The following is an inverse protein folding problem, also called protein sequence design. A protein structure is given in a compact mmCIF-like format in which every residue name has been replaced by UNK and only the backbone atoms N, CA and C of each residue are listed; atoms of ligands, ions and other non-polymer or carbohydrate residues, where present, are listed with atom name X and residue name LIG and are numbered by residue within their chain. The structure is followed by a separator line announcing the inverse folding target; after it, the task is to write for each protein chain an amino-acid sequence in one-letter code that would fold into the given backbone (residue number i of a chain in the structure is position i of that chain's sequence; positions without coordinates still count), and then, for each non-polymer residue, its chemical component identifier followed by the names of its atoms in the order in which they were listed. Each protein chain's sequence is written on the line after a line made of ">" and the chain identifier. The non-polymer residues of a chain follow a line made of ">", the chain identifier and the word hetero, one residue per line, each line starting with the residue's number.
data_IF_549271633303
#
_entry.id   IF_549271633303
#
_cell.length_a   1.000
_cell.length_b   1.000
_cell.length_c   1.000
_cell.angle_alpha   90.00
_cell.angle_beta   90.00
_cell.angle_gamma   90.00
#
_symmetry.space_group_name_H-M   'P 1'
#
loop_
_entity.id
_entity.type
_entity.pdbx_description
1 polymer ?
#
# COMPACT_ATOMS: atom_id res chain seq x y z
N UNK A 1 -4.03 19.82 12.14
CA UNK A 1 -4.31 18.64 11.45
C UNK A 1 -3.33 17.65 11.69
N UNK A 2 -4.09 16.48 11.49
CA UNK A 2 -3.03 15.27 11.63
C UNK A 2 -2.52 15.03 10.14
N UNK A 3 -1.36 15.26 9.93
CA UNK A 3 -0.78 15.12 8.61
C UNK A 3 -1.45 13.65 8.00
N UNK A 4 -1.57 14.01 7.00
CA UNK A 4 -2.23 12.65 6.22
C UNK A 4 -0.90 11.57 5.79
N UNK A 5 -1.09 10.47 5.69
CA UNK A 5 0.10 10.00 5.42
C UNK A 5 -0.01 9.46 3.24
N UNK A 6 -1.17 9.93 3.05
CA UNK A 6 -1.34 9.54 2.07
C UNK A 6 -0.42 9.77 1.27
N UNK A 7 0.19 10.80 1.20
CA UNK A 7 1.71 11.32 0.26
C UNK A 7 3.06 10.99 0.79
N UNK A 8 2.81 9.69 1.40
CA UNK A 8 4.21 8.83 1.80
C UNK A 8 4.16 8.07 0.92
N UNK A 9 3.94 7.52 -0.34
CA UNK A 9 4.22 7.26 -1.52
C UNK A 9 4.79 7.22 -2.73
N UNK A 10 5.39 6.51 -3.66
CA UNK A 10 5.78 7.02 -4.58
C UNK A 10 4.50 7.48 -5.62
N UNK A 11 5.32 8.75 -6.41
CA UNK A 11 4.10 9.27 -7.46
C UNK A 11 3.57 8.77 -8.28
N UNK A 12 4.42 7.32 -8.92
CA UNK A 12 3.91 6.04 -9.93
C UNK A 12 2.63 5.44 -9.28
N UNK A 13 2.51 5.14 -8.15
CA UNK A 13 1.77 4.41 -7.90
C UNK A 13 0.04 5.02 -7.98
N UNK A 14 -0.16 6.66 -7.60
CA UNK A 14 -1.14 7.28 -7.94
C UNK A 14 -1.10 7.25 -9.81
N UNK A 15 -0.27 7.31 -10.50
CA UNK A 15 -0.76 7.51 -11.90
C UNK A 15 -0.87 6.08 -12.17
N UNK A 16 -0.43 4.73 -11.66
CA UNK A 16 -0.84 3.59 -11.70
C UNK A 16 -2.45 3.41 -11.86
N UNK A 17 -2.59 3.50 -10.51
CA UNK A 17 -4.07 3.25 -10.10
C UNK A 17 -4.81 4.20 -11.32
N UNK A 18 -4.69 5.13 -11.47
CA UNK A 18 -5.36 6.27 -12.88
C UNK A 18 -5.33 5.53 -13.87
N UNK A 19 -4.11 4.70 -14.41
CA UNK A 19 -4.24 3.81 -15.62
C UNK A 19 -4.66 2.58 -15.41
N UNK A 20 -4.96 1.97 -14.27
CA UNK A 20 -5.57 0.79 -13.92
C UNK A 20 -7.25 1.02 -14.03
N UNK A 21 -7.68 2.39 -13.48
CA UNK A 21 -8.89 2.47 -14.14
C UNK A 21 -9.29 2.56 -15.15
N UNK A 22 -8.51 3.53 -16.00
CA UNK A 22 -8.89 3.77 -17.28
C UNK A 22 -8.63 2.15 -17.97
N UNK A 23 -8.35 1.36 -17.61
CA UNK A 23 -8.37 0.28 -18.19
C UNK A 23 -9.49 -0.81 -17.76
N UNK A 24 -10.03 -0.63 -17.02
CA UNK A 24 -10.91 -1.26 -16.38
C UNK A 24 -9.88 -2.63 -15.37
N UNK A 25 -8.59 -2.44 -15.05
CA UNK A 25 -8.42 -3.62 -14.05
C UNK A 25 -7.96 -2.96 -12.45
N UNK A 26 -8.52 -1.89 -11.89
CA UNK A 26 -8.25 -1.60 -10.98
C UNK A 26 -8.60 -2.20 -9.94
N UNK A 27 -10.26 -2.62 -10.01
CA UNK A 27 -10.50 -3.37 -9.23
C UNK A 27 -10.42 -5.21 -9.25
N UNK A 28 -9.85 -5.48 -9.92
CA UNK A 28 -9.24 -6.64 -10.23
C UNK A 28 -8.66 -7.22 -9.12
N UNK A 29 -9.20 -8.58 -8.65
CA UNK A 29 -8.27 -9.23 -7.67
C UNK A 29 -7.43 -9.48 -7.16
N UNK A 30 -6.26 -9.17 -6.13
CA UNK A 30 -4.68 -9.20 -7.24
C UNK A 30 -4.13 -9.37 -5.44
N UNK A 31 -3.02 -10.10 -5.39
CA UNK A 31 -2.16 -10.53 -4.14
C UNK A 31 -0.73 -9.90 -4.76
N UNK A 32 -0.64 -9.38 -3.73
CA UNK A 32 1.03 -8.98 -3.37
C UNK A 32 1.49 -9.29 -2.74
N UNK A 33 3.16 -9.90 -2.61
CA UNK A 33 3.67 -10.70 -1.81
C UNK A 33 4.96 -9.48 -1.31
N UNK A 34 5.21 -9.17 0.45
CA UNK A 34 6.86 -8.70 0.20
C UNK A 34 7.22 -9.89 1.19
N UNK A 35 8.81 -9.80 0.40
CA UNK A 35 9.94 -10.67 0.77
C UNK A 35 11.52 -10.03 0.29
N UNK A 36 12.34 -10.30 1.31
CA UNK A 36 13.74 -10.26 1.25
C UNK A 36 13.89 -10.43 0.22
N UNK A 37 14.60 -10.77 -0.89
CA UNK A 37 15.55 -11.45 -1.63
C UNK A 37 17.09 -12.04 -1.06
N UNK A 38 17.87 -11.17 -0.17
CA UNK A 38 19.01 -11.45 0.04
C UNK A 38 19.17 -10.80 1.20
N UNK A 39 19.89 -11.39 2.47
CA UNK A 39 19.82 -10.50 3.82
C UNK A 39 21.28 -10.09 4.17
N UNK A 40 21.62 -8.90 4.86
CA UNK A 40 22.94 -8.18 4.95
C UNK A 40 24.27 -9.14 5.36
N UNK A 41 25.68 -9.27 4.93
CA UNK A 41 26.38 -10.54 4.82
C UNK A 41 26.65 -10.54 6.16
N UNK A 42 26.73 -12.39 6.41
CA UNK A 42 27.18 -12.88 7.53
C UNK A 42 25.77 -13.01 8.41
N UNK A 43 24.48 -12.99 8.18
CA UNK A 43 23.22 -12.52 8.44
C UNK A 43 22.56 -14.06 7.74
N UNK A 44 22.42 -15.60 8.57
CA UNK A 44 21.80 -16.62 8.20
C UNK A 44 20.00 -16.09 8.20
N UNK A 45 19.76 -15.50 9.09
CA UNK A 45 17.85 -15.32 9.10
C UNK A 45 17.92 -13.42 9.32
N UNK A 46 16.56 -13.07 9.08
CA UNK A 46 16.49 -11.85 9.67
C UNK A 46 15.50 -12.12 10.80
N UNK A 47 14.72 -11.31 11.52
CA UNK A 47 13.52 -10.94 12.35
C UNK A 47 13.11 -10.17 12.42
N UNK A 48 11.24 -10.53 12.09
CA UNK A 48 10.25 -9.50 11.48
C UNK A 48 10.11 -8.78 12.53
N UNK A 49 9.92 -7.58 12.23
CA UNK A 49 9.39 -6.38 13.48
C UNK A 49 9.12 -5.07 12.72
N UNK A 50 8.13 -4.37 12.95
CA UNK A 50 6.48 -3.42 12.41
C UNK A 50 5.92 -3.90 11.72
N UNK A 51 5.39 -5.41 11.77
CA UNK A 51 3.89 -5.91 11.89
C UNK A 51 2.79 -4.91 11.95
N UNK A 52 2.97 -5.14 13.41
CA UNK A 52 1.79 -4.16 14.55
C UNK A 52 1.54 -2.64 13.58
N UNK A 53 2.86 -2.26 13.52
CA UNK A 53 3.00 -0.48 13.17
C UNK A 53 1.94 -0.29 11.95
N UNK A 54 2.47 -1.70 10.58
CA UNK A 54 2.23 -1.12 9.65
C UNK A 54 0.47 -1.53 9.50
N UNK A 55 -0.32 -2.55 10.44
CA UNK A 55 -1.50 -2.67 10.54
C UNK A 55 -2.44 -1.57 10.88
N UNK A 56 -1.45 -1.10 11.78
CA UNK A 56 -2.12 0.49 12.49
C UNK A 56 -2.59 1.61 11.58
N UNK A 57 -1.49 1.90 10.68
CA UNK A 57 -1.08 2.48 9.90
C UNK A 57 -1.99 2.47 8.84
N UNK A 58 -2.44 1.17 7.66
CA UNK A 58 -3.11 0.91 7.18
C UNK A 58 -4.78 1.19 7.48
N UNK A 59 -4.77 0.66 8.75
CA UNK A 59 -6.52 1.23 9.63
C UNK A 59 -6.67 2.27 9.40
N UNK A 60 -5.57 3.37 9.71
CA UNK A 60 -5.69 4.36 9.47
C UNK A 60 -5.63 5.61 8.76
N UNK A 61 -5.09 4.98 7.37
CA UNK A 61 -4.88 5.76 5.84
C UNK A 61 -5.67 5.89 5.16
N UNK A 62 -5.78 7.47 5.37
CA UNK A 62 -7.18 8.09 4.68
C UNK A 62 -6.08 9.20 3.39
N UNK A 63 -6.83 9.82 2.46
CA UNK A 63 -6.53 10.65 1.80
C UNK A 63 -7.51 11.81 2.46
N UNK A 64 -7.19 13.22 2.61
CA UNK A 64 -7.71 14.13 3.63
C UNK A 64 -8.05 15.03 2.22
N UNK A 65 -9.09 16.26 2.66
CA UNK A 65 -9.70 16.97 1.66
C UNK A 65 -8.32 17.81 0.69
N UNK A 66 -7.80 18.28 1.75
CA UNK A 66 -6.62 19.12 1.14
C UNK A 66 -5.29 18.30 0.01
N UNK A 67 -5.21 16.78 -0.02
CA UNK A 67 -4.57 16.09 -0.50
C UNK A 67 -5.11 16.23 -1.86
N UNK A 68 -6.13 15.57 -1.59
CA UNK A 68 -6.89 15.09 -3.14
C UNK A 68 -7.10 16.07 -3.98
N UNK A 69 -7.57 17.96 -2.98
CA UNK A 69 -7.34 18.96 -3.68
C UNK A 69 -6.16 19.00 -4.53
N UNK A 70 -5.40 18.84 -3.77
CA UNK A 70 -3.67 19.11 -4.68
C UNK A 70 -3.42 18.43 -5.81
N UNK A 71 -3.78 17.15 -5.42
CA UNK A 71 -3.69 15.57 -6.34
C UNK A 71 -4.45 16.24 -7.93
N UNK A 72 -5.77 16.81 -7.70
CA UNK A 72 -6.50 16.94 -8.94
C UNK A 72 -5.71 18.35 -9.47
N UNK A 73 -5.98 18.83 -8.83
CA UNK A 73 -5.41 20.90 -9.16
C UNK A 73 -4.10 20.65 -9.73
N UNK A 74 -2.83 20.16 -9.47
CA UNK A 74 -1.77 19.33 -9.88
C UNK A 74 -1.51 18.10 -11.15
N UNK A 75 -2.94 18.01 -11.93
CA UNK A 75 -2.77 16.89 -12.19
C UNK A 75 -2.46 15.78 -12.26
N UNK A 76 -2.18 15.09 -10.75
CA UNK A 76 -1.43 13.79 -10.66
C UNK A 76 -3.20 12.92 -11.41
N UNK A 77 -3.74 13.12 -10.49
CA UNK A 77 -5.09 12.24 -10.94
C UNK A 77 -6.30 13.47 -11.80
N UNK A 78 -7.26 12.46 -12.48
CA UNK A 78 -8.62 13.13 -12.51
C UNK A 78 -9.71 13.00 -11.79
N UNK A 79 -10.96 13.42 -12.09
CA UNK A 79 -12.00 13.62 -11.30
C UNK A 79 -12.46 12.46 -10.52
N UNK A 80 -12.32 11.38 -11.63
CA UNK A 80 -13.05 10.14 -11.03
C UNK A 80 -12.47 9.25 -9.75
N UNK A 81 -10.61 9.63 -10.08
CA UNK A 81 -9.87 8.78 -9.09
C UNK A 81 -9.68 9.68 -8.43
N UNK A 82 -10.12 10.86 -8.32
CA UNK A 82 -9.90 12.05 -7.32
C UNK A 82 -10.89 11.28 -6.19
N UNK A 83 -11.99 11.51 -6.68
CA UNK A 83 -13.40 10.94 -6.05
C UNK A 83 -13.37 9.40 -5.64
N UNK A 84 -12.86 8.85 -5.95
CA UNK A 84 -12.23 7.54 -5.23
C UNK A 84 -11.38 7.83 -4.03
N UNK A 85 -10.36 8.26 -4.29
CA UNK A 85 -9.61 8.55 -3.12
C UNK A 85 -10.07 9.18 -1.90
N UNK A 86 -10.37 10.38 -1.94
CA UNK A 86 -11.92 10.83 -1.41
C UNK A 86 -12.43 9.81 -0.15
N UNK A 87 -12.89 8.48 -0.96
CA UNK A 87 -13.81 7.79 -0.18
C UNK A 87 -13.09 6.26 0.22
N UNK A 88 -11.85 6.57 -0.12
CA UNK A 88 -10.62 5.20 -0.04
C UNK A 88 -10.74 4.67 1.39
N UNK A 89 -11.09 3.40 1.51
CA UNK A 89 -10.27 2.91 2.80
C UNK A 89 -10.22 1.40 2.29
N UNK A 90 -9.04 0.79 3.02
CA UNK A 90 -8.88 -0.38 2.52
C UNK A 90 -9.62 -1.40 3.27
N UNK A 91 -10.01 -2.61 2.55
CA UNK A 91 -10.99 -3.98 2.38
C UNK A 91 -10.62 -5.02 1.98
N UNK A 92 -9.09 -5.31 1.88
CA UNK A 92 -8.79 -6.34 1.87
C UNK A 92 -8.48 -6.71 3.06
N UNK A 93 -7.31 -8.31 2.61
CA UNK A 93 -7.00 -8.77 3.42
C UNK A 93 -5.37 -8.72 3.75
N UNK A 94 -4.91 -9.25 4.76
CA UNK A 94 -3.36 -9.07 5.63
C UNK A 94 -3.36 -10.38 6.19
N UNK A 95 -2.08 -11.23 5.24
CA UNK A 95 -1.63 -12.28 6.52
C UNK A 95 -0.30 -12.04 6.44
N UNK A 96 0.13 -12.47 7.30
CA UNK A 96 1.78 -12.03 7.67
C UNK A 96 2.26 -12.91 8.87
N UNK A 97 3.66 -12.87 9.10
CA UNK A 97 4.29 -13.47 10.05
C UNK A 97 4.52 -12.54 11.82
N UNK A 98 4.03 -12.61 12.53
CA UNK A 98 4.10 -12.03 13.82
C UNK A 98 5.28 -11.44 14.16
N UNK A 99 5.37 -10.13 14.66
CA UNK A 99 6.45 -9.84 15.18
C UNK A 99 7.39 -10.83 16.20
N UNK A 100 8.58 -10.71 16.00
CA UNK A 100 9.82 -11.49 16.37
C UNK A 100 9.96 -13.17 15.63
N UNK A 101 9.20 -13.34 14.86
CA UNK A 101 9.22 -14.51 13.74
C UNK A 101 10.60 -14.51 13.13
N UNK A 102 11.40 -15.80 12.56
CA UNK A 102 12.34 -15.88 12.07
C UNK A 102 12.38 -15.62 10.50
N UNK A 103 12.72 -15.28 9.51
CA UNK A 103 12.50 -15.07 7.90
C UNK A 103 13.75 -15.66 7.91
N UNK A 104 13.59 -16.14 6.35
CA UNK A 104 14.81 -16.68 5.19
C UNK A 104 14.40 -15.68 3.75
N UNK A 105 15.31 -15.43 3.52
CA UNK A 105 15.37 -14.86 1.71
C UNK A 105 14.10 -15.98 0.67
N UNK A 106 13.27 -14.74 0.22
CA UNK A 106 12.28 -15.62 -0.40
C UNK A 106 10.95 -15.80 0.91
N UNK A 107 10.81 -15.87 1.95
CA UNK A 107 10.30 -15.98 3.00
C UNK A 107 9.04 -15.30 2.52
N UNK A 108 7.61 -15.41 2.08
CA UNK A 108 6.55 -13.87 2.11
C UNK A 108 6.18 -13.68 3.42
N UNK A 109 6.67 -12.47 4.16
CA UNK A 109 6.60 -11.88 5.44
C UNK A 109 5.72 -11.37 5.25
N UNK A 110 4.57 -10.81 4.47
CA UNK A 110 3.36 -10.03 4.21
C UNK A 110 2.72 -10.41 2.79
N UNK A 111 1.51 -10.87 2.76
CA UNK A 111 0.62 -11.31 1.90
C UNK A 111 -0.39 -10.57 1.58
N UNK A 112 -0.54 -9.59 0.94
CA UNK A 112 -1.83 -8.33 0.69
C UNK A 112 -2.52 -9.00 -0.10
N UNK A 113 -3.79 -8.85 -0.14
CA UNK A 113 -5.07 -8.92 -1.08
C UNK A 113 -6.17 -8.12 -1.30
N UNK A 114 -6.12 -7.81 -1.96
CA UNK A 114 -7.36 -7.04 -2.35
C UNK A 114 -7.70 -6.56 -3.77
N UNK A 115 -8.28 -5.44 -4.19
CA UNK A 115 -8.16 -5.48 -5.91
C UNK A 115 -6.97 -4.52 -6.07
N UNK A 116 -6.26 -4.20 -7.13
CA UNK A 116 -5.22 -3.88 -7.79
C UNK A 116 -4.93 -2.45 -7.38
N UNK A 117 -6.42 -1.71 -7.05
CA UNK A 117 -6.29 -0.37 -6.62
C UNK A 117 -6.00 0.17 -5.53
N UNK A 118 -6.29 -0.87 -4.58
CA UNK A 118 -6.34 -1.07 -2.75
C UNK A 118 -5.06 -1.97 -2.58
N UNK A 119 -4.11 -3.13 -3.35
CA UNK A 119 -3.47 -3.50 -2.28
C UNK A 119 -1.72 -3.27 -3.38
#
# INVERSE_FOLDING_TARGET
>A
MLETTALLTDHYELTMVQAAMGSGTAFRRSVFELFPRRLPEGRRYGVVAGTGRALDAIERFRFDDETVSFLRDTNVVNDEVAQWLATYRFTGDIWGYPDGEIYFPGSPIMVVEGSFAEA
#
